data_IF_745423224898
#
_entry.id   IF_745423224898
#
_cell.length_a   1.000
_cell.length_b   1.000
_cell.length_c   1.000
_cell.angle_alpha   90.00
_cell.angle_beta   90.00
_cell.angle_gamma   90.00
#
_symmetry.space_group_name_H-M   'P 1'
#
loop_
_entity.id
_entity.type
_entity.pdbx_description
1 polymer ?
#
# COMPACT_ATOMS: atom_id res chain seq x y z
N UNK A 1 7.24 5.69 25.10
CA UNK A 1 7.12 6.15 23.87
C UNK A 1 6.03 4.49 23.19
N UNK A 2 5.29 4.77 23.11
CA UNK A 2 4.05 3.59 22.60
C UNK A 2 4.16 3.59 21.06
N UNK A 3 4.94 2.71 20.51
CA UNK A 3 4.58 2.08 18.90
C UNK A 3 3.92 1.55 18.63
N UNK A 4 2.51 2.37 18.37
CA UNK A 4 1.57 1.87 17.56
C UNK A 4 1.68 1.76 16.53
N UNK A 5 0.83 0.22 16.13
CA UNK A 5 0.79 -0.64 15.61
C UNK A 5 1.64 -0.87 14.41
N UNK A 6 1.50 -2.42 14.49
CA UNK A 6 2.19 -3.35 13.14
C UNK A 6 1.33 -2.93 11.90
N UNK A 7 1.73 -1.79 11.34
CA UNK A 7 1.30 -1.32 10.21
C UNK A 7 1.87 -2.57 9.05
N UNK A 8 0.82 -2.92 8.25
CA UNK A 8 1.33 -4.60 7.34
C UNK A 8 1.44 -3.63 5.99
N UNK A 9 2.97 -4.19 5.41
CA UNK A 9 3.45 -3.62 4.09
C UNK A 9 2.27 -3.97 3.45
N UNK A 10 1.40 -2.85 2.51
CA UNK A 10 1.03 -3.59 1.25
C UNK A 10 1.67 -4.42 0.17
N UNK A 11 3.01 -4.64 -0.08
CA UNK A 11 3.36 -5.43 -1.06
C UNK A 11 3.37 -7.00 -0.42
N UNK A 12 3.46 -7.08 1.15
CA UNK A 12 3.12 -8.42 1.71
C UNK A 12 1.83 -9.21 1.46
N UNK A 13 0.73 -7.98 2.01
CA UNK A 13 -0.73 -8.03 1.25
C UNK A 13 -0.51 -8.72 -0.02
N UNK A 14 -0.35 -7.87 -1.04
CA UNK A 14 -0.64 -7.99 -2.08
C UNK A 14 0.58 -9.06 -3.18
N UNK A 15 1.22 -9.42 -2.10
CA UNK A 15 2.06 -11.21 -2.43
C UNK A 15 1.32 -12.25 -1.77
N UNK A 16 0.64 -12.44 -0.74
CA UNK A 16 -0.22 -13.33 -0.36
C UNK A 16 -1.28 -13.30 -1.39
N UNK A 17 -2.08 -12.48 -1.44
CA UNK A 17 -2.63 -12.43 -2.83
C UNK A 17 -3.01 -12.74 -3.27
N UNK A 18 -1.56 -12.63 -4.54
CA UNK A 18 -1.19 -13.20 -5.86
C UNK A 18 -0.94 -14.46 -5.55
N UNK A 19 -0.21 -14.95 -4.27
CA UNK A 19 -0.13 -16.58 -4.23
C UNK A 19 -1.60 -17.22 -4.18
N UNK A 20 -2.37 -16.59 -3.64
CA UNK A 20 -4.11 -18.02 -3.33
C UNK A 20 -4.05 -16.83 -4.99
N UNK A 21 -4.04 -16.36 -5.87
CA UNK A 21 -5.07 -16.33 -6.70
C UNK A 21 -6.23 -15.33 -6.65
N UNK A 22 -6.34 -14.66 -5.49
CA UNK A 22 -6.95 -13.76 -5.27
C UNK A 22 -6.65 -12.09 -6.38
N UNK A 23 -8.07 -12.08 -7.11
CA UNK A 23 -7.92 -10.65 -7.91
C UNK A 23 -7.88 -9.55 -6.23
N UNK A 24 -7.16 -8.43 -6.86
CA UNK A 24 -6.71 -7.22 -6.47
C UNK A 24 -5.97 -6.31 -7.34
N UNK A 25 -5.91 -5.01 -6.55
CA UNK A 25 -5.46 -3.69 -6.87
C UNK A 25 -4.10 -3.48 -6.48
N UNK A 26 -3.38 -2.93 -7.30
CA UNK A 26 -2.04 -2.29 -6.35
C UNK A 26 -2.32 -0.76 -7.18
N UNK A 27 -1.95 -0.25 -6.35
CA UNK A 27 -1.62 1.48 -6.52
C UNK A 27 0.04 1.94 -6.33
N UNK A 28 0.53 2.81 -7.08
CA UNK A 28 1.67 3.53 -6.40
C UNK A 28 1.19 4.87 -6.89
N UNK A 29 1.67 5.92 -6.06
CA UNK A 29 1.81 7.67 -6.59
C UNK A 29 3.07 7.84 -7.08
N UNK A 30 2.45 7.67 -8.69
CA UNK A 30 4.27 8.02 -9.11
C UNK A 30 4.34 9.67 -9.15
N UNK A 31 3.48 10.43 -9.12
CA UNK A 31 3.59 11.91 -9.07
C UNK A 31 2.17 12.63 -8.01
N UNK A 32 2.93 13.91 -7.14
CA UNK A 32 1.57 14.57 -6.55
C UNK A 32 1.66 15.89 -6.74
N UNK A 33 0.64 17.09 -6.69
CA UNK A 33 0.49 18.06 -6.74
C UNK A 33 -0.07 18.68 -5.64
N UNK A 34 -0.01 20.17 -5.04
CA UNK A 34 -0.11 21.25 -4.61
C UNK A 34 0.37 20.37 -2.90
N UNK A 35 -0.62 20.57 -1.80
CA UNK A 35 -1.10 19.96 -0.36
C UNK A 35 -1.12 18.27 -0.46
N UNK A 36 -0.63 17.34 -1.61
CA UNK A 36 -1.50 16.15 -1.70
C UNK A 36 -1.28 14.97 -0.48
N UNK A 37 -1.56 14.41 0.94
CA UNK A 37 -0.93 14.45 1.64
C UNK A 37 -0.22 12.67 2.13
N UNK A 38 -0.04 12.17 0.95
CA UNK A 38 0.35 11.04 0.47
C UNK A 38 1.44 11.39 -0.69
N UNK A 39 2.82 11.11 -0.40
CA UNK A 39 4.30 11.27 -1.07
C UNK A 39 4.48 10.67 -2.26
N UNK A 40 5.00 10.82 -2.92
CA UNK A 40 5.28 9.77 -4.48
C UNK A 40 5.84 8.42 -3.85
N UNK A 41 6.00 7.97 -4.71
CA UNK A 41 6.54 6.50 -3.92
C UNK A 41 4.95 5.83 -2.67
N UNK A 42 4.03 6.36 -2.42
CA UNK A 42 3.44 6.17 -1.19
C UNK A 42 2.43 4.76 -2.19
N UNK A 43 2.00 3.79 -1.02
CA UNK A 43 1.19 1.73 -2.61
C UNK A 43 -0.21 1.94 -1.19
N UNK A 44 -0.88 1.40 -1.93
CA UNK A 44 -2.13 1.04 -1.48
C UNK A 44 -2.34 -0.25 -2.45
N UNK A 45 -2.86 -1.07 -1.69
CA UNK A 45 -3.19 -3.00 -1.91
C UNK A 45 -5.07 -2.71 -1.69
N UNK A 46 -5.55 -3.00 -2.26
CA UNK A 46 -6.95 -3.10 -2.16
C UNK A 46 -7.47 -4.65 -2.85
N UNK A 47 -8.50 -5.75 -2.12
CA UNK A 47 -8.98 -6.98 -3.24
C UNK A 47 -10.20 -6.74 -3.70
#
# INVERSE_FOLDING_TARGET
>A
MLKHTTSRDPLEVAECWHREGCAFALATVIETWGSSPHPVGSRLVIE
#
